data_IF_157494059065
#
_entry.id   IF_157494059065
#
_cell.length_a   1.000
_cell.length_b   1.000
_cell.length_c   1.000
_cell.angle_alpha   90.00
_cell.angle_beta   90.00
_cell.angle_gamma   90.00
#
_symmetry.space_group_name_H-M   'P 1'
#
loop_
_entity.id
_entity.type
_entity.pdbx_description
1 polymer ?
2 branched ?
3 non-polymer ?
4 water ?
#
# COMPACT_ATOMS: atom_id res chain seq x y z
N UNK A 2 14.36 -0.82 1.61
CA UNK A 2 13.06 -1.42 1.68
C UNK A 2 12.47 -1.76 0.31
N UNK A 3 11.70 -2.84 0.26
CA UNK A 3 11.10 -3.27 -0.98
C UNK A 3 9.75 -3.92 -0.71
N UNK A 4 8.78 -3.61 -1.58
CA UNK A 4 7.51 -4.29 -1.53
C UNK A 4 7.69 -5.78 -1.81
N UNK A 5 6.64 -6.52 -1.51
CA UNK A 5 6.47 -7.89 -2.00
C UNK A 5 6.46 -7.89 -3.53
N UNK A 6 6.87 -9.01 -4.13
CA UNK A 6 6.79 -9.16 -5.58
C UNK A 6 5.34 -9.47 -5.98
N UNK A 7 4.84 -8.73 -6.98
CA UNK A 7 3.44 -8.80 -7.38
C UNK A 7 3.39 -9.31 -8.81
N UNK A 8 2.94 -10.56 -8.98
CA UNK A 8 2.80 -11.17 -10.28
C UNK A 8 3.18 -12.63 -10.23
N UNK A 9 3.55 -13.18 -11.40
CA UNK A 9 3.79 -14.59 -11.55
C UNK A 9 5.21 -14.93 -11.97
N UNK A 10 5.47 -16.22 -12.26
CA UNK A 10 6.84 -16.67 -12.51
C UNK A 10 7.33 -16.60 -13.95
N UNK A 11 6.49 -16.19 -14.89
CA UNK A 11 6.89 -16.16 -16.26
C UNK A 11 7.92 -15.08 -16.56
N UNK A 12 8.40 -15.11 -17.80
CA UNK A 12 9.30 -14.14 -18.33
C UNK A 12 10.67 -14.25 -17.68
N UNK A 13 11.44 -13.17 -17.84
CA UNK A 13 12.81 -13.09 -17.36
C UNK A 13 12.94 -12.01 -16.28
N UNK A 14 13.84 -12.25 -15.34
CA UNK A 14 14.08 -11.31 -14.26
C UNK A 14 14.77 -10.07 -14.77
N UNK A 15 14.37 -8.92 -14.23
CA UNK A 15 15.09 -7.68 -14.43
C UNK A 15 15.18 -6.99 -13.08
N UNK A 16 16.18 -6.11 -12.97
CA UNK A 16 16.43 -5.37 -11.74
C UNK A 16 17.15 -4.08 -12.12
N UNK A 17 16.51 -2.94 -11.86
CA UNK A 17 17.10 -1.63 -12.14
C UNK A 17 18.02 -1.15 -11.01
N UNK A 18 18.35 -1.98 -10.02
CA UNK A 18 19.15 -1.54 -8.87
C UNK A 18 20.40 -0.75 -9.29
N UNK A 19 21.22 -1.32 -10.17
CA UNK A 19 22.48 -0.70 -10.52
C UNK A 19 22.25 0.64 -11.23
N UNK A 20 21.28 0.66 -12.14
CA UNK A 20 20.94 1.85 -12.92
C UNK A 20 20.47 2.98 -12.04
N UNK A 21 19.80 2.67 -10.94
CA UNK A 21 19.31 3.72 -10.06
C UNK A 21 20.43 4.51 -9.41
N UNK A 22 21.67 4.02 -9.46
CA UNK A 22 22.79 4.80 -8.98
C UNK A 22 23.03 6.04 -9.82
N UNK A 23 22.37 6.17 -10.97
CA UNK A 23 22.32 7.45 -11.65
C UNK A 23 21.57 8.51 -10.85
N UNK A 24 20.63 8.12 -9.99
CA UNK A 24 19.85 9.11 -9.26
C UNK A 24 18.34 8.88 -9.38
N UNK A 25 17.59 9.95 -9.06
CA UNK A 25 16.13 9.92 -8.95
C UNK A 25 15.47 9.48 -10.26
N UNK A 26 14.33 8.80 -10.13
CA UNK A 26 13.50 8.55 -11.29
C UNK A 26 12.98 9.89 -11.80
N UNK A 27 13.20 10.15 -13.08
CA UNK A 27 12.78 11.39 -13.72
C UNK A 27 11.68 11.20 -14.75
N UNK A 28 11.33 9.97 -15.09
CA UNK A 28 10.43 9.71 -16.20
C UNK A 28 9.83 8.32 -16.09
N UNK A 29 8.55 8.23 -16.45
CA UNK A 29 7.84 6.94 -16.55
C UNK A 29 7.43 6.75 -18.00
N UNK A 30 7.80 5.62 -18.59
CA UNK A 30 7.25 5.24 -19.88
C UNK A 30 6.61 3.86 -19.76
N UNK A 31 5.38 3.74 -20.27
CA UNK A 31 4.66 2.47 -20.26
C UNK A 31 3.92 2.35 -21.58
N UNK A 32 3.51 1.13 -21.86
CA UNK A 32 2.64 0.84 -23.00
C UNK A 32 1.34 0.31 -22.42
N UNK A 33 0.22 0.88 -22.82
CA UNK A 33 -1.01 0.77 -22.06
C UNK A 33 -2.20 0.51 -22.97
N UNK A 34 -2.94 -0.55 -22.65
CA UNK A 34 -4.14 -0.92 -23.39
C UNK A 34 -5.14 -1.39 -22.34
N UNK A 35 -5.83 -2.53 -22.53
CA UNK A 35 -6.62 -3.05 -21.42
C UNK A 35 -5.73 -3.53 -20.28
N UNK A 36 -4.45 -3.82 -20.57
CA UNK A 36 -3.44 -4.14 -19.57
C UNK A 36 -2.19 -3.32 -19.86
N UNK A 37 -1.25 -3.34 -18.92
CA UNK A 37 0.07 -2.76 -19.13
C UNK A 37 0.95 -3.80 -19.79
N UNK A 38 1.60 -3.43 -20.90
CA UNK A 38 2.44 -4.37 -21.61
C UNK A 38 3.92 -4.09 -21.53
N UNK A 39 4.35 -2.88 -21.16
CA UNK A 39 5.73 -2.73 -20.72
C UNK A 39 5.88 -1.53 -19.79
N UNK A 40 6.99 -1.52 -19.08
CA UNK A 40 7.39 -0.38 -18.26
C UNK A 40 8.84 -0.07 -18.52
N UNK A 41 9.17 1.23 -18.54
CA UNK A 41 10.55 1.69 -18.77
C UNK A 41 10.77 2.99 -18.00
N UNK A 42 11.51 2.93 -16.89
CA UNK A 42 11.79 4.14 -16.10
C UNK A 42 13.13 4.76 -16.50
N UNK A 43 13.25 6.07 -16.30
CA UNK A 43 14.50 6.80 -16.49
C UNK A 43 15.07 7.19 -15.13
N UNK A 44 16.32 6.82 -14.89
CA UNK A 44 17.05 7.17 -13.67
C UNK A 44 18.05 8.24 -14.04
N UNK A 45 17.93 9.41 -13.44
CA UNK A 45 18.65 10.58 -13.92
C UNK A 45 18.35 10.78 -15.39
N UNK A 46 19.37 10.67 -16.21
CA UNK A 46 19.24 10.83 -17.64
C UNK A 46 19.15 9.51 -18.39
N UNK A 47 19.21 8.37 -17.69
CA UNK A 47 19.41 7.08 -18.34
C UNK A 47 18.16 6.22 -18.21
N UNK A 48 17.64 5.78 -19.35
CA UNK A 48 16.53 4.84 -19.42
C UNK A 48 16.98 3.41 -19.15
N UNK A 49 16.11 2.64 -18.50
CA UNK A 49 16.25 1.19 -18.50
C UNK A 49 15.95 0.66 -19.90
N UNK A 50 16.17 -0.64 -20.06
CA UNK A 50 15.59 -1.35 -21.18
C UNK A 50 14.06 -1.34 -21.10
N UNK A 51 13.42 -1.68 -22.20
CA UNK A 51 11.97 -1.83 -22.25
C UNK A 51 11.59 -3.13 -21.56
N UNK A 52 10.99 -3.07 -20.38
CA UNK A 52 10.66 -4.29 -19.66
C UNK A 52 9.24 -4.69 -20.06
N UNK A 53 9.15 -5.46 -21.13
CA UNK A 53 7.88 -5.94 -21.67
C UNK A 53 7.82 -5.74 -23.18
N UNK A 54 6.70 -6.16 -23.75
CA UNK A 54 6.49 -6.23 -25.20
C UNK A 54 7.76 -6.65 -25.93
N UNK A 55 8.19 -7.87 -25.61
CA UNK A 55 9.48 -8.35 -26.09
C UNK A 55 9.58 -8.35 -27.61
N UNK A 56 8.49 -8.62 -28.29
CA UNK A 56 8.50 -8.57 -29.75
C UNK A 56 7.09 -8.40 -30.31
N UNK A 57 7.01 -8.03 -31.58
CA UNK A 57 5.73 -7.70 -32.22
C UNK A 57 4.78 -8.88 -32.29
N UNK A 58 5.28 -10.13 -32.34
CA UNK A 58 4.37 -11.28 -32.39
C UNK A 58 3.65 -11.50 -31.07
N UNK A 59 4.01 -10.76 -30.02
CA UNK A 59 3.26 -10.76 -28.77
C UNK A 59 1.81 -10.36 -28.99
N UNK A 60 1.50 -9.75 -30.14
CA UNK A 60 0.14 -9.40 -30.48
C UNK A 60 -0.78 -10.61 -30.53
N UNK A 61 -0.21 -11.82 -30.57
CA UNK A 61 -1.05 -13.02 -30.54
C UNK A 61 -1.70 -13.24 -29.18
N UNK A 62 -1.09 -12.75 -28.11
CA UNK A 62 -1.57 -13.10 -26.77
C UNK A 62 -2.09 -11.90 -25.98
N UNK A 63 -1.99 -10.69 -26.51
CA UNK A 63 -2.60 -9.53 -25.90
C UNK A 63 -2.60 -8.41 -26.92
N UNK A 64 -3.44 -7.41 -26.66
CA UNK A 64 -3.30 -6.13 -27.34
C UNK A 64 -1.94 -5.50 -27.01
N UNK A 65 -1.56 -4.55 -27.86
CA UNK A 65 -0.27 -3.87 -27.74
C UNK A 65 -0.39 -2.61 -26.90
N UNK A 66 -1.17 -1.64 -27.35
CA UNK A 66 -1.42 -0.43 -26.57
C UNK A 66 -0.63 0.78 -27.05
N UNK A 67 -0.82 1.87 -26.29
CA UNK A 67 -0.31 3.20 -26.59
C UNK A 67 0.88 3.48 -25.68
N UNK A 68 1.88 4.19 -26.21
CA UNK A 68 3.04 4.56 -25.42
C UNK A 68 2.69 5.79 -24.57
N UNK A 69 2.73 5.61 -23.26
CA UNK A 69 2.31 6.65 -22.31
C UNK A 69 3.56 7.13 -21.58
N UNK A 70 3.82 8.45 -21.59
CA UNK A 70 4.97 9.02 -20.92
C UNK A 70 4.49 10.02 -19.89
N UNK A 71 5.08 9.98 -18.69
CA UNK A 71 4.92 11.02 -17.66
C UNK A 71 6.32 11.49 -17.26
N UNK A 72 6.71 12.66 -17.76
CA UNK A 72 7.94 13.30 -17.31
C UNK A 72 7.74 13.89 -15.93
N UNK A 73 8.61 13.51 -15.00
CA UNK A 73 8.51 13.95 -13.62
C UNK A 73 9.32 15.22 -13.44
N UNK A 74 8.80 16.14 -12.66
CA UNK A 74 9.54 17.38 -12.43
C UNK A 74 10.48 17.20 -11.26
N UNK A 75 11.43 18.13 -11.14
CA UNK A 75 12.41 18.08 -10.07
C UNK A 75 11.69 17.96 -8.73
N UNK A 76 12.17 17.04 -7.89
CA UNK A 76 11.50 16.82 -6.62
C UNK A 76 10.19 16.06 -6.69
N UNK A 77 9.79 15.54 -7.84
CA UNK A 77 8.59 14.71 -7.92
C UNK A 77 9.00 13.26 -7.69
N UNK A 78 8.38 12.64 -6.70
CA UNK A 78 8.63 11.24 -6.35
C UNK A 78 7.34 10.43 -6.35
N UNK A 79 7.45 9.19 -6.81
CA UNK A 79 6.33 8.24 -6.83
C UNK A 79 6.19 7.67 -5.44
N UNK A 80 5.07 7.95 -4.78
CA UNK A 80 4.89 7.58 -3.40
C UNK A 80 3.91 6.44 -3.20
N UNK A 81 3.13 6.06 -4.20
CA UNK A 81 2.31 4.87 -4.08
C UNK A 81 1.94 4.38 -5.47
N UNK A 82 1.48 3.15 -5.51
CA UNK A 82 1.00 2.53 -6.73
C UNK A 82 -0.18 1.63 -6.38
N UNK A 83 -1.25 1.72 -7.15
CA UNK A 83 -2.33 0.74 -7.10
C UNK A 83 -2.06 -0.27 -8.20
N UNK A 84 -1.89 -1.53 -7.82
CA UNK A 84 -1.56 -2.59 -8.77
C UNK A 84 -2.66 -3.64 -8.75
N UNK A 85 -3.20 -3.97 -9.93
CA UNK A 85 -4.01 -5.16 -10.07
C UNK A 85 -3.19 -6.22 -10.79
N UNK A 86 -3.27 -7.46 -10.31
CA UNK A 86 -2.34 -8.47 -10.78
C UNK A 86 -2.86 -9.88 -10.50
N UNK A 87 -2.31 -10.84 -11.23
CA UNK A 87 -2.51 -12.24 -10.97
C UNK A 87 -1.28 -12.99 -11.45
N UNK A 88 -1.47 -13.82 -12.48
CA UNK A 88 -0.34 -14.42 -13.20
C UNK A 88 0.60 -13.37 -13.75
N UNK A 89 0.07 -12.22 -14.17
CA UNK A 89 0.84 -11.10 -14.71
C UNK A 89 0.43 -9.85 -13.95
N UNK A 90 1.18 -8.76 -14.16
CA UNK A 90 0.66 -7.45 -13.80
C UNK A 90 -0.42 -7.09 -14.81
N UNK A 91 -1.59 -6.70 -14.31
CA UNK A 91 -2.68 -6.25 -15.15
C UNK A 91 -2.67 -4.74 -15.33
N UNK A 92 -2.76 -3.98 -14.23
CA UNK A 92 -2.83 -2.53 -14.33
C UNK A 92 -1.96 -1.90 -13.26
N UNK A 93 -1.51 -0.67 -13.54
CA UNK A 93 -0.69 0.09 -12.61
C UNK A 93 -1.19 1.53 -12.58
N UNK A 94 -1.47 2.05 -11.39
CA UNK A 94 -1.80 3.46 -11.19
C UNK A 94 -0.78 4.07 -10.23
N UNK A 95 0.09 4.92 -10.76
CA UNK A 95 1.07 5.62 -9.92
C UNK A 95 0.48 6.91 -9.36
N UNK A 96 0.87 7.20 -8.13
CA UNK A 96 0.60 8.47 -7.46
C UNK A 96 1.93 9.04 -6.97
N UNK A 97 2.17 10.33 -7.25
CA UNK A 97 3.37 11.05 -6.81
C UNK A 97 3.05 12.08 -5.74
N UNK A 98 4.09 12.65 -5.16
CA UNK A 98 3.85 13.69 -4.19
C UNK A 98 3.27 14.94 -4.80
N UNK A 99 3.11 15.01 -6.13
CA UNK A 99 2.63 16.21 -6.78
C UNK A 99 1.31 16.02 -7.50
N UNK A 100 0.97 14.80 -7.88
CA UNK A 100 -0.21 14.55 -8.69
C UNK A 100 -0.46 13.06 -8.72
N UNK A 101 -1.70 12.71 -9.03
CA UNK A 101 -2.08 11.37 -9.42
C UNK A 101 -1.94 11.24 -10.92
N UNK A 102 -1.67 10.04 -11.38
CA UNK A 102 -1.44 9.78 -12.78
C UNK A 102 -2.48 8.79 -13.25
N UNK A 103 -2.80 8.79 -14.53
CA UNK A 103 -3.80 7.84 -15.03
C UNK A 103 -3.30 6.40 -14.95
N UNK A 104 -4.26 5.50 -14.78
CA UNK A 104 -3.98 4.08 -14.76
C UNK A 104 -3.49 3.62 -16.13
N UNK A 105 -2.46 2.80 -16.12
CA UNK A 105 -2.01 2.09 -17.31
C UNK A 105 -2.63 0.69 -17.25
N UNK A 106 -3.58 0.45 -18.11
CA UNK A 106 -4.35 -0.78 -18.11
C UNK A 106 -5.77 -0.46 -17.71
N UNK A 107 -6.67 -0.35 -18.69
CA UNK A 107 -8.04 0.04 -18.38
C UNK A 107 -8.77 -1.05 -17.61
N UNK A 108 -8.34 -2.31 -17.71
CA UNK A 108 -8.94 -3.36 -16.90
C UNK A 108 -8.30 -3.43 -15.52
N UNK A 109 -9.12 -3.36 -14.49
CA UNK A 109 -8.65 -3.48 -13.11
C UNK A 109 -9.49 -4.51 -12.36
N UNK A 110 -9.70 -5.67 -12.99
CA UNK A 110 -10.61 -6.66 -12.46
C UNK A 110 -9.93 -7.70 -11.59
N UNK A 111 -8.60 -7.75 -11.61
CA UNK A 111 -7.89 -8.72 -10.80
C UNK A 111 -7.61 -8.14 -9.43
N UNK A 112 -7.00 -8.95 -8.57
CA UNK A 112 -6.72 -8.56 -7.20
C UNK A 112 -5.97 -7.23 -7.16
N UNK A 113 -6.51 -6.32 -6.35
CA UNK A 113 -5.99 -4.97 -6.24
C UNK A 113 -5.28 -4.78 -4.91
N UNK A 114 -4.26 -3.95 -4.96
CA UNK A 114 -3.37 -3.73 -3.84
C UNK A 114 -2.82 -2.31 -3.96
N UNK A 115 -2.84 -1.58 -2.86
CA UNK A 115 -2.33 -0.22 -2.82
C UNK A 115 -1.00 -0.24 -2.06
N UNK A 116 0.09 0.02 -2.78
CA UNK A 116 1.45 -0.13 -2.25
C UNK A 116 1.96 1.25 -1.86
N UNK A 117 2.22 1.46 -0.58
CA UNK A 117 2.93 2.64 -0.14
C UNK A 117 4.41 2.46 -0.44
N UNK A 118 5.07 3.55 -0.86
CA UNK A 118 6.48 3.49 -1.26
C UNK A 118 7.26 4.50 -0.42
N UNK A 119 7.80 4.10 0.74
CA UNK A 119 8.35 5.07 1.71
C UNK A 119 9.57 5.79 1.17
N UNK A 120 9.56 7.12 1.31
CA UNK A 120 10.63 7.94 0.81
C UNK A 120 10.54 8.25 -0.67
N UNK A 121 9.58 7.71 -1.36
CA UNK A 121 9.57 7.77 -2.80
C UNK A 121 10.17 6.52 -3.41
N UNK A 122 9.71 6.19 -4.61
CA UNK A 122 10.25 5.07 -5.35
C UNK A 122 11.70 5.34 -5.73
N UNK A 123 12.56 4.38 -5.39
CA UNK A 123 13.96 4.38 -5.81
C UNK A 123 14.17 3.65 -7.14
N UNK A 124 13.61 2.45 -7.28
CA UNK A 124 13.72 1.70 -8.54
C UNK A 124 12.77 0.51 -8.52
N UNK A 125 12.61 -0.11 -9.67
CA UNK A 125 11.78 -1.31 -9.78
C UNK A 125 12.63 -2.50 -10.20
N UNK A 126 12.17 -3.69 -9.81
CA UNK A 126 12.61 -4.96 -10.34
C UNK A 126 11.35 -5.76 -10.65
N UNK A 127 11.54 -6.88 -11.32
CA UNK A 127 10.39 -7.70 -11.66
C UNK A 127 10.75 -8.72 -12.71
N UNK A 128 9.75 -9.09 -13.50
CA UNK A 128 9.93 -10.05 -14.59
C UNK A 128 9.13 -9.59 -15.81
N UNK A 129 9.65 -9.88 -17.01
CA UNK A 129 9.06 -9.38 -18.24
C UNK A 129 9.22 -10.38 -19.38
N UNK A 130 8.33 -10.26 -20.35
CA UNK A 130 8.42 -11.01 -21.59
C UNK A 130 7.60 -10.29 -22.64
N UNK A 131 6.52 -10.94 -23.12
CA UNK A 131 5.56 -10.19 -23.92
C UNK A 131 4.89 -9.08 -23.12
N UNK A 132 4.76 -9.25 -21.81
CA UNK A 132 4.18 -8.19 -20.97
C UNK A 132 4.93 -8.17 -19.64
N UNK A 133 4.30 -7.61 -18.62
CA UNK A 133 4.90 -7.41 -17.31
C UNK A 133 4.46 -8.57 -16.44
N UNK A 134 5.32 -9.56 -16.28
CA UNK A 134 4.96 -10.72 -15.49
C UNK A 134 4.83 -10.36 -14.01
N UNK A 135 5.68 -9.45 -13.51
CA UNK A 135 5.56 -9.02 -12.14
C UNK A 135 6.42 -7.80 -11.86
N UNK A 136 6.06 -7.11 -10.78
CA UNK A 136 6.81 -5.95 -10.33
C UNK A 136 7.08 -6.00 -8.84
N UNK A 137 8.18 -5.36 -8.48
CA UNK A 137 8.56 -5.16 -7.09
C UNK A 137 9.03 -3.72 -6.94
N UNK A 138 8.58 -3.02 -5.91
CA UNK A 138 8.93 -1.62 -5.74
C UNK A 138 9.98 -1.48 -4.65
N UNK A 139 11.10 -0.85 -4.97
CA UNK A 139 12.18 -0.61 -4.02
C UNK A 139 12.17 0.85 -3.60
N UNK A 140 12.04 1.10 -2.30
CA UNK A 140 11.80 2.42 -1.75
C UNK A 140 13.09 3.12 -1.34
N UNK A 141 13.04 4.45 -1.28
CA UNK A 141 14.12 5.27 -0.71
C UNK A 141 13.98 5.27 0.82
N UNK A 142 14.23 4.10 1.40
CA UNK A 142 14.02 3.92 2.83
C UNK A 142 14.83 2.72 3.31
N UNK B 2 5.61 8.98 4.04
CA UNK B 2 4.54 8.62 3.12
C UNK B 2 3.38 7.95 3.89
N UNK B 3 2.14 8.33 3.54
CA UNK B 3 0.96 7.83 4.22
C UNK B 3 -0.11 7.40 3.20
N UNK B 4 -0.99 6.51 3.66
CA UNK B 4 -2.13 6.10 2.87
C UNK B 4 -3.15 7.23 2.80
N UNK B 5 -4.20 7.00 2.00
CA UNK B 5 -5.41 7.77 2.13
C UNK B 5 -6.05 7.54 3.49
N UNK B 6 -6.89 8.50 3.86
CA UNK B 6 -7.73 8.37 5.02
C UNK B 6 -8.91 7.48 4.67
N UNK B 7 -9.10 6.43 5.44
CA UNK B 7 -10.09 5.39 5.18
C UNK B 7 -11.18 5.50 6.25
N UNK B 8 -12.31 6.11 5.89
CA UNK B 8 -13.42 6.24 6.81
C UNK B 8 -14.16 7.56 6.66
N UNK B 9 -14.88 7.92 7.72
CA UNK B 9 -15.77 9.06 7.69
C UNK B 9 -15.31 10.25 8.51
N UNK B 10 -16.07 11.33 8.42
CA UNK B 10 -15.67 12.61 9.02
C UNK B 10 -15.96 12.78 10.50
N UNK B 11 -16.58 11.82 11.16
CA UNK B 11 -16.95 11.99 12.54
C UNK B 11 -15.79 11.81 13.50
N UNK B 12 -16.14 11.88 14.78
CA UNK B 12 -15.21 11.79 15.88
C UNK B 12 -14.19 12.93 15.93
N UNK B 13 -13.18 12.68 16.74
CA UNK B 13 -12.03 13.56 16.92
C UNK B 13 -10.82 12.99 16.20
N UNK B 14 -10.00 13.88 15.64
CA UNK B 14 -8.75 13.43 15.04
C UNK B 14 -7.79 12.93 16.11
N UNK B 15 -7.06 11.89 15.77
CA UNK B 15 -5.92 11.46 16.56
C UNK B 15 -4.72 11.26 15.64
N UNK B 16 -3.54 11.37 16.21
CA UNK B 16 -2.30 11.23 15.43
C UNK B 16 -1.19 10.74 16.37
N UNK B 17 -0.68 9.54 16.11
CA UNK B 17 0.38 8.92 16.89
C UNK B 17 1.78 9.34 16.44
N UNK B 18 1.91 10.30 15.52
CA UNK B 18 3.22 10.67 14.99
C UNK B 18 4.22 10.93 16.11
N UNK B 19 3.87 11.79 17.07
CA UNK B 19 4.85 12.15 18.10
C UNK B 19 5.16 10.93 18.96
N UNK B 20 4.15 10.12 19.26
CA UNK B 20 4.35 8.94 20.07
C UNK B 20 5.26 7.92 19.38
N UNK B 21 5.16 7.84 18.05
CA UNK B 21 5.95 6.87 17.29
C UNK B 21 7.44 7.12 17.39
N UNK B 22 7.85 8.32 17.79
CA UNK B 22 9.28 8.55 18.01
C UNK B 22 9.82 7.68 19.13
N UNK B 23 8.95 7.10 19.96
CA UNK B 23 9.39 6.25 21.05
C UNK B 23 9.76 4.83 20.63
N UNK B 24 9.51 4.45 19.38
CA UNK B 24 9.96 3.15 18.93
C UNK B 24 9.02 2.47 17.96
N UNK B 25 9.47 1.34 17.43
CA UNK B 25 8.68 0.51 16.53
C UNK B 25 7.44 0.01 17.23
N UNK B 26 6.42 -0.30 16.44
CA UNK B 26 5.21 -0.87 17.03
C UNK B 26 5.57 -2.22 17.63
N UNK B 27 5.28 -2.38 18.91
CA UNK B 27 5.53 -3.63 19.63
C UNK B 27 4.27 -4.38 20.02
N UNK B 28 3.10 -3.77 19.89
CA UNK B 28 1.86 -4.34 20.41
C UNK B 28 0.67 -3.72 19.69
N UNK B 29 -0.34 -4.54 19.44
CA UNK B 29 -1.58 -4.15 18.79
C UNK B 29 -2.70 -4.55 19.72
N UNK B 30 -3.50 -3.57 20.14
CA UNK B 30 -4.71 -3.87 20.92
C UNK B 30 -5.92 -3.30 20.20
N UNK B 31 -6.95 -4.13 20.08
CA UNK B 31 -8.19 -3.71 19.46
C UNK B 31 -9.36 -4.26 20.25
N UNK B 32 -10.50 -3.60 20.11
CA UNK B 32 -11.76 -4.13 20.62
C UNK B 32 -12.60 -4.55 19.43
N UNK B 33 -13.13 -5.76 19.49
CA UNK B 33 -13.63 -6.44 18.30
C UNK B 33 -14.95 -7.15 18.55
N UNK B 34 -15.94 -6.83 17.74
CA UNK B 34 -17.22 -7.56 17.67
C UNK B 34 -17.52 -7.78 16.18
N UNK B 35 -18.75 -7.49 15.73
CA UNK B 35 -18.98 -7.54 14.28
C UNK B 35 -18.23 -6.41 13.57
N UNK B 36 -17.78 -5.40 14.31
CA UNK B 36 -16.97 -4.31 13.81
C UNK B 36 -15.87 -4.05 14.82
N UNK B 37 -14.84 -3.32 14.40
CA UNK B 37 -13.78 -2.87 15.27
C UNK B 37 -14.20 -1.57 15.95
N UNK B 38 -14.13 -1.55 17.29
CA UNK B 38 -14.62 -0.38 18.04
C UNK B 38 -13.52 0.44 18.74
N UNK B 39 -12.31 -0.08 18.90
CA UNK B 39 -11.19 0.81 19.15
C UNK B 39 -9.88 0.14 18.71
N UNK B 40 -8.84 0.97 18.60
CA UNK B 40 -7.49 0.52 18.33
C UNK B 40 -6.51 1.32 19.18
N UNK B 41 -5.45 0.64 19.61
CA UNK B 41 -4.47 1.17 20.55
C UNK B 41 -3.16 0.42 20.33
N UNK B 42 -2.16 1.09 19.77
CA UNK B 42 -0.84 0.51 19.57
C UNK B 42 0.13 0.89 20.69
N UNK B 43 1.22 0.11 20.78
CA UNK B 43 2.36 0.46 21.62
C UNK B 43 3.57 0.72 20.73
N UNK B 44 4.28 1.82 21.02
CA UNK B 44 5.46 2.28 20.28
C UNK B 44 6.66 2.15 21.22
N UNK B 45 7.53 1.20 20.95
CA UNK B 45 8.50 0.79 21.95
C UNK B 45 7.81 0.38 23.23
N UNK B 46 8.00 1.14 24.30
CA UNK B 46 7.36 0.85 25.58
C UNK B 46 6.22 1.81 25.91
N UNK B 47 5.82 2.67 24.98
CA UNK B 47 4.88 3.76 25.24
C UNK B 47 3.54 3.39 24.62
N UNK B 48 2.51 3.30 25.45
CA UNK B 48 1.16 3.04 24.98
C UNK B 48 0.49 4.34 24.53
N UNK B 49 -0.41 4.21 23.55
CA UNK B 49 -1.24 5.34 23.18
C UNK B 49 -2.51 5.34 24.02
N UNK B 50 -3.28 6.43 23.91
CA UNK B 50 -4.64 6.41 24.35
C UNK B 50 -5.47 5.43 23.52
N UNK B 51 -6.54 4.94 24.12
CA UNK B 51 -7.53 4.11 23.42
C UNK B 51 -8.27 4.95 22.37
N UNK B 52 -8.08 4.66 21.08
CA UNK B 52 -8.74 5.39 20.00
C UNK B 52 -10.04 4.67 19.64
N UNK B 53 -11.11 5.04 20.35
CA UNK B 53 -12.41 4.43 20.16
C UNK B 53 -13.10 4.10 21.48
N UNK B 54 -14.31 3.57 21.40
CA UNK B 54 -15.12 3.23 22.57
C UNK B 54 -14.95 4.26 23.70
N UNK B 55 -15.33 5.50 23.37
CA UNK B 55 -15.13 6.65 24.24
C UNK B 55 -15.79 6.47 25.60
N UNK B 56 -16.93 5.79 25.63
CA UNK B 56 -17.64 5.50 26.88
C UNK B 56 -18.62 4.34 26.72
N UNK B 57 -19.10 3.82 27.83
CA UNK B 57 -19.92 2.62 27.82
C UNK B 57 -21.30 2.84 27.21
N UNK B 58 -21.83 4.07 27.20
CA UNK B 58 -23.13 4.21 26.54
C UNK B 58 -23.01 4.26 25.04
N UNK B 59 -21.81 4.07 24.51
CA UNK B 59 -21.64 3.84 23.08
C UNK B 59 -22.37 2.59 22.62
N UNK B 60 -22.72 1.71 23.57
CA UNK B 60 -23.49 0.49 23.35
C UNK B 60 -24.85 0.78 22.73
N UNK B 61 -25.35 2.01 22.85
CA UNK B 61 -26.57 2.39 22.17
C UNK B 61 -26.43 2.39 20.64
N UNK B 62 -25.20 2.51 20.12
CA UNK B 62 -25.02 2.75 18.70
C UNK B 62 -24.26 1.65 17.97
N UNK B 63 -23.65 0.73 18.69
CA UNK B 63 -23.00 -0.45 18.11
C UNK B 63 -22.79 -1.42 19.26
N UNK B 64 -22.54 -2.69 18.92
CA UNK B 64 -21.99 -3.63 19.88
C UNK B 64 -20.62 -3.15 20.37
N UNK B 65 -20.15 -3.79 21.44
CA UNK B 65 -18.91 -3.40 22.08
C UNK B 65 -17.75 -4.26 21.62
N UNK B 66 -17.79 -5.54 21.98
CA UNK B 66 -16.82 -6.53 21.55
C UNK B 66 -15.80 -6.84 22.64
N UNK B 67 -14.82 -7.65 22.27
CA UNK B 67 -13.81 -8.13 23.22
C UNK B 67 -12.45 -7.50 22.90
N UNK B 68 -11.64 -7.42 23.92
CA UNK B 68 -10.28 -6.88 23.85
C UNK B 68 -9.37 -7.95 23.27
N UNK B 69 -8.77 -7.66 22.12
CA UNK B 69 -7.83 -8.57 21.49
C UNK B 69 -6.45 -7.92 21.54
N UNK B 70 -5.46 -8.64 22.10
CA UNK B 70 -4.08 -8.17 22.22
C UNK B 70 -3.17 -9.07 21.40
N UNK B 71 -2.30 -8.46 20.60
CA UNK B 71 -1.24 -9.21 19.92
C UNK B 71 0.09 -8.54 20.18
N UNK B 72 1.04 -9.28 20.74
CA UNK B 72 2.37 -8.75 20.98
C UNK B 72 3.21 -9.07 19.77
N UNK B 73 3.94 -8.10 19.29
CA UNK B 73 4.84 -8.32 18.18
C UNK B 73 6.22 -8.65 18.72
N UNK B 74 6.90 -9.60 18.10
CA UNK B 74 8.27 -9.88 18.52
C UNK B 74 9.23 -8.85 17.94
N UNK B 75 10.45 -8.87 18.47
CA UNK B 75 11.48 -7.98 17.97
C UNK B 75 11.71 -8.24 16.50
N UNK B 76 11.82 -7.19 15.71
CA UNK B 76 11.92 -7.39 14.28
C UNK B 76 10.64 -7.76 13.57
N UNK B 77 9.49 -7.76 14.24
CA UNK B 77 8.21 -8.04 13.59
C UNK B 77 7.53 -6.72 13.30
N UNK B 78 7.00 -6.57 12.08
CA UNK B 78 6.36 -5.32 11.70
C UNK B 78 5.20 -5.59 10.76
N UNK B 79 4.27 -4.65 10.76
CA UNK B 79 3.04 -4.82 10.01
C UNK B 79 3.31 -4.44 8.56
N UNK B 80 3.08 -5.39 7.66
CA UNK B 80 3.36 -5.17 6.25
C UNK B 80 2.11 -5.02 5.40
N UNK B 81 0.95 -5.32 5.94
CA UNK B 81 -0.30 -5.24 5.18
C UNK B 81 -1.44 -4.95 6.15
N UNK B 82 -2.36 -4.11 5.71
CA UNK B 82 -3.61 -3.89 6.42
C UNK B 82 -4.76 -3.95 5.42
N UNK B 83 -5.69 -4.88 5.63
CA UNK B 83 -6.95 -4.91 4.90
C UNK B 83 -8.00 -4.23 5.77
N UNK B 84 -8.58 -3.14 5.26
CA UNK B 84 -9.57 -2.35 5.98
C UNK B 84 -10.85 -2.37 5.18
N UNK B 85 -11.96 -2.67 5.83
CA UNK B 85 -13.27 -2.43 5.24
C UNK B 85 -13.88 -1.24 5.95
N UNK B 86 -14.49 -0.34 5.19
CA UNK B 86 -14.90 0.92 5.80
C UNK B 86 -16.00 1.59 4.97
N UNK B 87 -16.67 2.51 5.62
CA UNK B 87 -17.63 3.40 4.98
C UNK B 87 -17.72 4.67 5.81
N UNK B 88 -18.87 4.88 6.45
CA UNK B 88 -19.00 5.96 7.41
C UNK B 88 -17.99 5.82 8.55
N UNK B 89 -17.67 4.59 8.92
CA UNK B 89 -16.68 4.26 9.95
C UNK B 89 -15.79 3.15 9.43
N UNK B 90 -14.70 2.88 10.15
CA UNK B 90 -13.96 1.66 9.89
C UNK B 90 -14.80 0.50 10.40
N UNK B 91 -14.96 -0.52 9.56
CA UNK B 91 -15.73 -1.70 9.93
C UNK B 91 -14.83 -2.85 10.43
N UNK B 92 -13.84 -3.24 9.64
CA UNK B 92 -12.94 -4.32 10.05
C UNK B 92 -11.51 -3.99 9.66
N UNK B 93 -10.58 -4.62 10.38
CA UNK B 93 -9.15 -4.42 10.21
C UNK B 93 -8.48 -5.78 10.29
N UNK B 94 -7.76 -6.17 9.24
CA UNK B 94 -6.94 -7.36 9.24
C UNK B 94 -5.48 -6.98 9.02
N UNK B 95 -4.66 -7.24 10.02
CA UNK B 95 -3.23 -6.93 9.96
C UNK B 95 -2.44 -8.19 9.59
N UNK B 96 -1.45 -8.01 8.73
CA UNK B 96 -0.45 -9.02 8.43
C UNK B 96 0.92 -8.44 8.67
N UNK B 97 1.80 -9.25 9.22
CA UNK B 97 3.17 -8.88 9.51
C UNK B 97 4.13 -9.68 8.63
N UNK B 98 5.41 -9.39 8.76
CA UNK B 98 6.42 -10.15 8.07
C UNK B 98 6.62 -11.53 8.68
N UNK B 99 5.90 -11.88 9.75
CA UNK B 99 5.99 -13.21 10.34
C UNK B 99 4.68 -13.99 10.36
N UNK B 100 3.53 -13.33 10.23
CA UNK B 100 2.26 -14.06 10.34
C UNK B 100 1.12 -13.17 9.88
N UNK B 101 -0.03 -13.79 9.68
CA UNK B 101 -1.28 -13.05 9.50
C UNK B 101 -2.07 -13.12 10.80
N UNK B 102 -2.56 -11.99 11.24
CA UNK B 102 -3.34 -11.94 12.46
C UNK B 102 -4.83 -12.03 12.14
N UNK B 103 -5.64 -12.52 13.06
CA UNK B 103 -7.07 -12.61 12.77
C UNK B 103 -7.69 -11.23 12.57
N UNK B 104 -8.72 -11.20 11.73
CA UNK B 104 -9.45 -9.97 11.49
C UNK B 104 -10.11 -9.49 12.78
N UNK B 105 -10.13 -8.18 12.96
CA UNK B 105 -10.92 -7.52 14.01
C UNK B 105 -12.14 -6.90 13.35
N UNK B 106 -13.33 -7.39 13.72
CA UNK B 106 -14.55 -7.05 13.00
C UNK B 106 -14.96 -8.23 12.14
N UNK B 107 -15.91 -9.03 12.64
CA UNK B 107 -16.27 -10.22 11.89
C UNK B 107 -17.05 -9.91 10.62
N UNK B 108 -17.70 -8.75 10.52
CA UNK B 108 -18.32 -8.34 9.26
C UNK B 108 -17.32 -7.60 8.40
N UNK B 109 -17.25 -7.99 7.13
CA UNK B 109 -16.34 -7.36 6.15
C UNK B 109 -17.07 -7.10 4.83
N UNK B 110 -18.28 -6.56 4.93
CA UNK B 110 -19.12 -6.27 3.78
C UNK B 110 -18.89 -4.88 3.17
N UNK B 111 -18.32 -3.96 3.92
CA UNK B 111 -18.04 -2.62 3.43
C UNK B 111 -16.89 -2.63 2.43
N UNK B 112 -16.75 -1.51 1.72
CA UNK B 112 -15.66 -1.30 0.78
C UNK B 112 -14.32 -1.71 1.39
N UNK B 113 -13.54 -2.48 0.64
CA UNK B 113 -12.29 -3.04 1.13
C UNK B 113 -11.11 -2.48 0.35
N UNK B 114 -10.01 -2.26 1.04
CA UNK B 114 -8.74 -1.90 0.42
C UNK B 114 -7.62 -2.62 1.15
N UNK B 115 -6.68 -3.14 0.39
CA UNK B 115 -5.48 -3.76 0.93
C UNK B 115 -4.34 -2.78 0.77
N UNK B 116 -3.81 -2.28 1.89
CA UNK B 116 -2.67 -1.36 1.90
C UNK B 116 -1.42 -2.16 2.28
N UNK B 117 -0.44 -2.19 1.38
CA UNK B 117 0.86 -2.78 1.66
C UNK B 117 1.83 -1.70 2.13
N UNK B 118 2.58 -2.00 3.19
CA UNK B 118 3.53 -1.04 3.74
C UNK B 118 4.93 -1.66 3.78
N UNK B 119 5.69 -1.57 2.70
CA UNK B 119 7.07 -2.06 2.73
C UNK B 119 7.87 -1.42 3.86
N UNK B 120 8.66 -2.25 4.52
CA UNK B 120 9.43 -1.83 5.67
C UNK B 120 8.67 -1.79 6.96
N UNK B 121 7.33 -1.87 6.92
CA UNK B 121 6.55 -1.92 8.13
C UNK B 121 5.85 -0.62 8.46
N UNK B 122 4.64 -0.73 9.00
CA UNK B 122 3.88 0.41 9.46
C UNK B 122 4.66 1.13 10.57
N UNK B 123 4.73 2.46 10.46
CA UNK B 123 5.39 3.23 11.53
C UNK B 123 4.39 3.70 12.58
N UNK B 124 3.26 4.26 12.15
CA UNK B 124 2.22 4.70 13.08
C UNK B 124 0.90 4.89 12.33
N UNK B 125 -0.15 5.07 13.10
CA UNK B 125 -1.48 5.34 12.58
C UNK B 125 -1.93 6.72 13.00
N UNK B 126 -2.82 7.30 12.20
CA UNK B 126 -3.61 8.44 12.62
C UNK B 126 -5.04 8.15 12.20
N UNK B 127 -5.95 9.05 12.51
CA UNK B 127 -7.34 8.78 12.14
C UNK B 127 -8.30 9.67 12.92
N UNK B 128 -9.50 9.15 13.11
CA UNK B 128 -10.54 9.83 13.87
C UNK B 128 -11.29 8.77 14.66
N UNK B 129 -11.78 9.16 15.85
CA UNK B 129 -12.33 8.22 16.82
C UNK B 129 -13.39 8.91 17.66
N UNK B 130 -14.35 8.12 18.14
CA UNK B 130 -15.29 8.54 19.14
C UNK B 130 -15.82 7.30 19.87
N UNK B 131 -17.09 6.98 19.68
CA UNK B 131 -17.58 5.68 20.12
C UNK B 131 -16.91 4.54 19.37
N UNK B 132 -16.52 4.76 18.13
CA UNK B 132 -15.81 3.73 17.40
C UNK B 132 -14.68 4.38 16.62
N UNK B 133 -14.19 3.70 15.59
CA UNK B 133 -13.08 4.17 14.77
C UNK B 133 -13.73 4.78 13.52
N UNK B 134 -13.88 6.11 13.53
CA UNK B 134 -14.43 6.81 12.37
C UNK B 134 -13.54 6.64 11.15
N UNK B 135 -12.22 6.62 11.35
CA UNK B 135 -11.31 6.47 10.22
C UNK B 135 -9.87 6.25 10.64
N UNK B 136 -9.09 5.73 9.70
CA UNK B 136 -7.71 5.36 9.91
C UNK B 136 -6.87 5.77 8.72
N UNK B 137 -5.63 6.17 9.00
CA UNK B 137 -4.62 6.47 8.01
C UNK B 137 -3.32 5.80 8.44
N UNK B 138 -2.64 5.15 7.50
CA UNK B 138 -1.43 4.39 7.77
C UNK B 138 -0.20 5.16 7.28
N UNK B 139 0.83 5.21 8.12
CA UNK B 139 2.05 5.98 7.87
C UNK B 139 3.24 5.03 7.82
N UNK B 140 4.03 5.14 6.75
CA UNK B 140 5.20 4.31 6.52
C UNK B 140 6.40 4.94 7.21
N UNK B 141 7.57 4.30 7.09
CA UNK B 141 8.72 4.72 7.88
C UNK B 141 9.54 5.84 7.26
N UNK B 142 9.38 6.10 5.95
CA UNK B 142 9.97 7.26 5.27
C UNK B 142 8.95 7.91 4.35
#
# INVERSE_FOLDING_TARGET
XVASEYLGGPGGDAFDDKALAQNGDITRIEMQCTDVATYIKLRYGKVDSRQWGWANENCIQWSKKGVKVVHELSSGEYITSAIVTYGKYVQSITFKTNKRTLPRCGTSATEKSVTVLIPGGLKYISGRWGCRIDGLRFHAKC
XVASEYLGGPGGDAFDDKALAQNGDITRIEMQCTDVATYIKLRYGKVDSRQWGWANENCIQWSKKGVKVVHELSSGEYITSAIVTYGKYVQSITFKTNKRTLPRCGTSATEKSVTVLIPGGLKYISGRWGCRIDGLRFHAKC
#
